data_IF_100265116591
#
_entry.id   IF_100265116591
#
_cell.length_a   1.000
_cell.length_b   1.000
_cell.length_c   1.000
_cell.angle_alpha   90.00
_cell.angle_beta   90.00
_cell.angle_gamma   90.00
#
_symmetry.space_group_name_H-M   'P 1'
#
loop_
_entity.id
_entity.type
_entity.pdbx_description
1 polymer ?
#
# COMPACT_ATOMS: atom_id res chain seq x y z
N UNK A 1 32.43 -41.08 -20.78
CA UNK A 1 32.13 -40.25 -20.13
C UNK A 1 31.35 -38.86 -20.32
N UNK A 2 29.76 -38.79 -20.24
CA UNK A 2 28.56 -38.28 -20.22
C UNK A 2 27.82 -38.05 -18.86
N UNK A 3 27.63 -36.94 -18.80
CA UNK A 3 27.05 -36.37 -17.11
C UNK A 3 25.80 -36.71 -16.85
N UNK A 4 25.32 -37.66 -16.04
CA UNK A 4 24.06 -37.34 -15.48
C UNK A 4 24.14 -36.19 -15.15
N UNK A 5 23.09 -35.47 -15.85
CA UNK A 5 22.26 -34.07 -15.21
C UNK A 5 20.92 -34.62 -14.80
N UNK A 6 21.52 -35.01 -12.93
CA UNK A 6 20.13 -34.68 -12.66
C UNK A 6 19.12 -33.51 -12.96
N UNK A 7 18.52 -33.05 -13.30
CA UNK A 7 17.68 -31.99 -13.55
C UNK A 7 16.52 -32.39 -11.94
N UNK A 8 17.47 -31.83 -11.12
CA UNK A 8 16.29 -31.07 -9.82
C UNK A 8 15.28 -30.35 -10.31
N UNK A 9 14.07 -30.54 -10.19
CA UNK A 9 13.24 -29.67 -10.27
C UNK A 9 13.74 -28.43 -9.80
N UNK A 10 14.23 -27.49 -10.30
CA UNK A 10 13.97 -26.10 -10.24
C UNK A 10 12.82 -25.48 -10.35
N UNK A 11 11.36 -25.61 -9.95
CA UNK A 11 10.21 -25.13 -9.85
C UNK A 11 10.41 -23.51 -9.68
N UNK A 12 9.67 -22.60 -10.10
CA UNK A 12 9.99 -21.24 -10.14
C UNK A 12 10.73 -20.87 -7.98
N UNK A 13 11.17 -19.78 -7.97
CA UNK A 13 11.23 -19.48 -6.28
C UNK A 13 9.67 -18.86 -6.34
N UNK A 14 9.29 -19.63 -4.84
CA UNK A 14 7.66 -19.77 -4.70
C UNK A 14 7.90 -18.33 -4.08
N UNK A 15 7.39 -17.27 -4.57
CA UNK A 15 7.38 -15.55 -3.87
C UNK A 15 6.80 -15.74 -3.00
N UNK A 16 6.94 -16.32 -2.01
CA UNK A 16 5.81 -16.05 -0.79
C UNK A 16 5.69 -14.68 -0.40
N UNK A 17 4.42 -14.29 -0.69
CA UNK A 17 4.08 -13.32 -0.23
C UNK A 17 3.77 -13.15 1.65
N UNK A 18 4.97 -12.18 2.13
CA UNK A 18 4.21 -12.39 3.79
C UNK A 18 3.17 -11.63 4.49
N UNK A 19 2.91 -10.37 4.15
CA UNK A 19 1.84 -9.91 4.32
C UNK A 19 1.78 -8.24 3.01
N UNK A 20 1.00 -7.72 3.55
CA UNK A 20 1.03 -6.07 2.80
C UNK A 20 1.41 -5.22 3.52
N UNK A 21 2.41 -4.48 2.81
CA UNK A 21 3.29 -3.47 3.67
C UNK A 21 2.66 -2.04 3.82
N UNK A 22 1.96 -2.06 2.51
CA UNK A 22 0.98 -0.60 2.52
C UNK A 22 -0.16 -0.34 1.36
N UNK A 23 -0.99 0.38 1.31
CA UNK A 23 -2.11 0.56 0.28
C UNK A 23 -1.85 1.85 0.14
N UNK A 24 -2.32 2.11 -0.76
CA UNK A 24 -2.71 3.46 -1.68
C UNK A 24 -4.55 3.81 -1.67
N UNK A 25 -4.71 4.74 -1.22
CA UNK A 25 -5.87 5.53 -0.98
C UNK A 25 -6.33 6.68 -1.76
N UNK A 26 -6.84 6.00 -3.07
CA UNK A 26 -7.42 7.56 -3.68
C UNK A 26 -8.07 8.55 -3.33
N UNK A 27 -8.46 9.72 -2.44
CA UNK A 27 -9.10 10.55 -2.01
C UNK A 27 -9.26 11.77 -2.70
N UNK A 28 -10.68 12.36 -2.13
CA UNK A 28 -11.00 13.38 -2.43
C UNK A 28 -10.05 14.52 -1.84
N UNK A 29 -9.97 14.39 -0.66
CA UNK A 29 -9.43 15.50 0.18
C UNK A 29 -8.15 14.96 0.71
N UNK A 30 -6.87 15.49 0.64
CA UNK A 30 -5.91 14.47 1.92
C UNK A 30 -6.26 15.05 3.03
N UNK A 31 -6.34 16.21 3.21
CA UNK A 31 -6.49 16.67 4.15
C UNK A 31 -7.76 16.40 5.65
N UNK A 32 -8.83 16.18 4.56
CA UNK A 32 -10.02 15.50 5.21
C UNK A 32 -9.97 14.14 5.83
N UNK A 33 -9.13 13.28 4.65
CA UNK A 33 -8.77 11.59 5.30
C UNK A 33 -7.97 12.09 6.19
N UNK A 34 -6.73 12.67 6.67
CA UNK A 34 -6.02 13.12 7.61
C UNK A 34 -6.67 13.15 8.92
N UNK A 35 -7.33 14.42 8.59
CA UNK A 35 -8.09 14.46 10.06
C UNK A 35 -8.94 13.83 10.83
N UNK A 36 -10.24 12.94 9.67
CA UNK A 36 -10.79 11.82 9.91
C UNK A 36 -9.57 10.65 10.48
N UNK A 37 -9.21 9.97 9.90
CA UNK A 37 -7.81 8.75 10.48
C UNK A 37 -7.10 8.55 11.76
N UNK A 38 -6.48 10.51 11.86
CA UNK A 38 -5.82 10.35 12.78
C UNK A 38 -6.77 10.74 14.13
N UNK A 39 -7.96 11.18 13.96
CA UNK A 39 -8.99 11.33 15.15
C UNK A 39 -10.35 10.38 15.32
N UNK A 40 -10.03 9.59 14.35
CA UNK A 40 -11.31 8.22 15.21
C UNK A 40 -10.55 6.65 15.08
N UNK A 41 -9.04 6.80 14.53
CA UNK A 41 -8.83 5.69 14.41
C UNK A 41 -7.18 5.79 14.91
N UNK A 42 -6.98 7.33 15.40
CA UNK A 42 -5.56 7.52 15.88
C UNK A 42 -4.20 7.06 15.16
N UNK A 43 -4.75 7.00 14.09
CA UNK A 43 -3.11 7.03 13.00
C UNK A 43 -2.55 7.94 13.07
N UNK A 44 -1.18 7.65 12.59
CA UNK A 44 0.31 9.18 13.07
C UNK A 44 0.20 8.96 11.39
N UNK A 45 0.61 10.44 11.38
CA UNK A 45 0.24 10.93 10.07
C UNK A 45 1.99 11.90 9.82
N UNK A 46 2.44 11.21 8.62
CA UNK A 46 3.80 11.03 8.10
C UNK A 46 3.82 11.84 7.20
N UNK A 47 4.29 12.81 6.76
CA UNK A 47 5.04 13.80 5.85
C UNK A 47 6.14 13.42 4.68
N UNK A 48 6.51 13.03 3.75
CA UNK A 48 7.35 12.80 3.12
C UNK A 48 7.62 13.16 1.89
N UNK A 49 8.62 12.93 0.81
CA UNK A 49 8.54 13.42 -0.58
C UNK A 49 8.27 14.63 -0.78
N UNK A 50 7.98 15.74 -0.17
CA UNK A 50 7.03 17.01 -0.79
C UNK A 50 6.36 16.79 -0.08
N UNK A 51 5.29 16.65 -0.45
CA UNK A 51 3.38 16.76 -0.03
C UNK A 51 3.04 15.46 0.40
N UNK A 52 3.64 14.02 0.09
CA UNK A 52 2.99 13.11 0.29
C UNK A 52 2.58 12.77 1.45
N UNK A 53 1.52 12.32 1.48
CA UNK A 53 1.34 12.22 3.05
C UNK A 53 0.51 10.27 3.26
N UNK A 54 1.26 10.27 4.34
CA UNK A 54 0.90 8.64 5.12
C UNK A 54 0.15 8.33 6.22
N UNK A 55 -0.87 7.83 6.39
CA UNK A 55 -1.46 7.32 7.51
C UNK A 55 -0.77 6.55 8.07
N UNK A 56 0.21 6.34 9.39
CA UNK A 56 0.67 5.14 9.71
C UNK A 56 -0.23 4.10 11.14
N UNK A 57 0.06 2.83 10.88
CA UNK A 57 -1.13 2.04 11.87
C UNK A 57 0.30 0.80 12.30
N UNK A 58 0.30 0.36 13.49
CA UNK A 58 1.02 -0.63 14.00
C UNK A 58 2.74 -0.58 12.98
N UNK A 59 2.90 -1.42 12.05
CA UNK A 59 3.89 -1.32 10.95
C UNK A 59 3.77 -1.61 9.77
N UNK A 60 2.01 -0.88 9.36
CA UNK A 60 1.81 -0.83 8.07
C UNK A 60 1.46 0.57 7.86
N UNK A 61 1.02 1.04 6.70
CA UNK A 61 0.67 2.65 6.10
C UNK A 61 -0.56 2.87 5.16
N UNK A 62 -1.57 3.15 5.02
CA UNK A 62 -1.93 4.34 3.57
C UNK A 62 -1.37 5.33 3.49
N UNK A 63 -0.99 5.39 2.13
CA UNK A 63 -0.13 6.24 1.00
C UNK A 63 -1.91 7.13 0.83
N UNK A 64 -1.37 7.84 0.94
CA UNK A 64 -2.72 8.82 0.12
C UNK A 64 -2.29 9.90 -1.10
N UNK A 65 -3.14 9.70 -2.32
CA UNK A 65 -3.24 10.62 -3.51
C UNK A 65 -4.59 11.33 -3.02
N UNK A 66 -4.55 12.67 -3.42
CA UNK A 66 -5.32 13.06 -3.50
C UNK A 66 -5.97 13.06 -5.32
N UNK A 67 -7.32 12.62 -5.41
CA UNK A 67 -8.24 12.48 -6.88
C UNK A 67 -7.80 14.31 -7.57
N UNK A 68 -7.30 13.51 -9.20
CA UNK A 68 -6.61 13.94 -9.68
C UNK A 68 -5.25 14.65 -9.55
N UNK A 69 -4.64 14.21 -8.76
CA UNK A 69 -3.42 14.83 -8.71
C UNK A 69 -2.57 13.36 -8.39
N UNK A 70 -2.67 12.47 -8.16
CA UNK A 70 -2.57 11.20 -8.00
C UNK A 70 -0.95 11.13 -9.03
N UNK A 71 -0.17 10.15 -7.86
CA UNK A 71 1.72 10.87 -8.40
C UNK A 71 1.54 8.80 -8.71
N UNK A 72 2.25 8.82 -10.49
CA UNK A 72 2.67 8.11 -11.30
C UNK A 72 3.76 6.50 -10.41
N UNK A 73 3.83 5.49 -10.71
CA UNK A 73 2.41 4.67 -10.85
C UNK A 73 1.31 4.33 -10.27
N UNK A 74 0.49 4.33 -10.78
CA UNK A 74 -0.98 4.42 -9.52
C UNK A 74 -1.89 2.96 -10.14
N UNK A 75 -3.09 3.18 -10.01
CA UNK A 75 -4.05 1.72 -10.41
C UNK A 75 -4.60 2.57 -10.80
N UNK A 76 -5.16 1.59 -12.39
CA UNK A 76 -5.56 2.09 -13.65
C UNK A 76 -6.81 2.64 -13.52
N UNK A 77 -7.50 2.65 -12.23
CA UNK A 77 -8.32 3.29 -12.14
C UNK A 77 -9.20 3.90 -10.85
N UNK A 78 -8.08 5.15 -10.55
CA UNK A 78 -8.55 5.56 -8.92
C UNK A 78 -9.78 6.43 -8.63
N UNK A 79 -9.90 5.29 -7.79
CA UNK A 79 -11.78 6.12 -7.29
C UNK A 79 -11.87 6.35 -5.62
N UNK A 80 -11.96 7.74 -5.64
CA UNK A 80 -11.67 8.05 -4.16
C UNK A 80 -12.94 7.08 -3.44
N UNK A 81 -12.95 6.85 -2.17
CA UNK A 81 -14.24 5.62 -1.74
C UNK A 81 -14.39 4.40 -2.69
N UNK A 82 -13.47 3.85 -3.02
CA UNK A 82 -13.27 2.38 -3.75
C UNK A 82 -13.24 1.31 -2.50
N UNK A 83 -12.27 1.89 -1.59
CA UNK A 83 -11.54 0.86 -1.05
C UNK A 83 -12.56 0.51 0.27
N UNK A 84 -12.68 -1.22 0.61
CA UNK A 84 -13.40 -1.75 1.40
C UNK A 84 -12.24 -2.64 2.29
N UNK A 85 -12.15 -2.20 3.23
CA UNK A 85 -10.32 -2.91 4.49
C UNK A 85 -11.26 -3.00 5.55
N UNK A 86 -10.76 -4.02 6.27
CA UNK A 86 -10.87 -4.38 7.97
C UNK A 86 -9.89 -4.45 8.47
N UNK A 87 -9.55 -3.43 9.55
CA UNK A 87 -8.98 -3.07 10.31
C UNK A 87 -8.56 -4.10 11.73
N UNK A 88 -7.83 -4.55 12.04
CA UNK A 88 -8.11 -5.62 13.51
C UNK A 88 -7.58 -4.51 14.26
N UNK A 89 -7.97 -4.68 15.53
CA UNK A 89 -7.95 -3.72 16.76
C UNK A 89 -7.24 -4.52 18.01
#
# INVERSE_FOLDING_TARGET
ETMSWKEECMGPPSCLIQRLDHLVLTVKSTEGTVFFYSKVLGTEVVTFEGNHRALHFGNQKFNLHEAGREYEPRSRCPVPGSADICLVT
#
